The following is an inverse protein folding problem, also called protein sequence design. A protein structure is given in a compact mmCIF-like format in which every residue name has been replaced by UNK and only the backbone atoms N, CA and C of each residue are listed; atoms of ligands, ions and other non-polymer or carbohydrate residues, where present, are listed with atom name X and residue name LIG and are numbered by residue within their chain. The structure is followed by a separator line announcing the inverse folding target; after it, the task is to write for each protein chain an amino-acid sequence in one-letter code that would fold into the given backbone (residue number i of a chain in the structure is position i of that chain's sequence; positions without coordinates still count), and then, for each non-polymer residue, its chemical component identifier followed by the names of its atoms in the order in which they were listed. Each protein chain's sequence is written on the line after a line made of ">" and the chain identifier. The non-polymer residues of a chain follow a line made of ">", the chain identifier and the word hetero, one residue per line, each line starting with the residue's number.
data_IF_423031128092
#
_entry.id   IF_423031128092
#
_cell.length_a   1.000
_cell.length_b   1.000
_cell.length_c   1.000
_cell.angle_alpha   90.00
_cell.angle_beta   90.00
_cell.angle_gamma   90.00
#
_symmetry.space_group_name_H-M   'P 1'
#
loop_
_entity.id
_entity.type
_entity.pdbx_description
1 polymer ?
#
# COMPACT_ATOMS: atom_id res chain seq x y z
N UNK A 1 5.02 15.69 10.67
CA UNK A 1 5.59 14.49 9.81
C UNK A 1 4.39 14.20 9.26
N UNK A 2 4.97 13.46 7.96
CA UNK A 2 4.31 12.89 7.30
C UNK A 2 3.71 11.92 7.96
N UNK A 3 2.87 11.17 7.48
CA UNK A 3 1.87 9.41 7.63
C UNK A 3 2.54 8.59 6.44
N UNK A 4 2.47 7.43 7.12
CA UNK A 4 2.86 6.54 5.90
C UNK A 4 1.36 5.74 6.21
N UNK A 5 0.82 5.47 4.83
CA UNK A 5 -0.51 5.03 4.58
C UNK A 5 -0.56 3.49 4.38
N UNK A 6 -0.74 2.44 4.68
CA UNK A 6 -1.06 1.17 4.05
C UNK A 6 -2.49 1.35 3.02
N UNK A 7 -2.86 1.60 2.53
CA UNK A 7 -3.56 1.67 1.12
C UNK A 7 -4.25 0.89 0.07
N UNK A 8 -4.98 -0.12 -0.07
CA UNK A 8 -5.25 -1.57 -0.84
C UNK A 8 -5.98 -1.61 -0.64
N UNK A 9 -6.79 -2.66 -2.02
CA UNK A 9 -8.06 -3.53 -1.94
C UNK A 9 -7.66 -4.96 -1.19
N UNK A 10 -8.19 -5.48 -0.30
CA UNK A 10 -8.61 -6.69 0.35
C UNK A 10 -9.62 -7.83 0.01
N UNK A 11 -9.77 -8.88 0.13
CA UNK A 11 -11.12 -9.11 0.11
C UNK A 11 -10.96 -9.87 1.56
N UNK A 12 -12.44 -10.27 1.85
CA UNK A 12 -12.88 -10.20 2.77
C UNK A 12 -12.57 -11.00 4.26
N UNK A 13 -11.39 -12.49 3.03
CA UNK A 13 -11.20 -13.04 3.98
C UNK A 13 -9.69 -12.89 4.24
N UNK A 14 -9.11 -11.51 3.57
CA UNK A 14 -7.87 -11.15 4.04
C UNK A 14 -6.23 -11.71 2.61
N UNK A 15 -7.18 -11.42 1.66
CA UNK A 15 -6.05 -11.67 0.99
C UNK A 15 -6.18 -10.39 -0.91
N UNK A 16 -4.73 -9.76 -0.82
CA UNK A 16 -4.77 -8.93 -2.11
C UNK A 16 -4.20 -9.65 -3.01
N UNK A 17 -4.43 -10.57 -3.15
CA UNK A 17 -4.11 -10.88 -4.99
C UNK A 17 -4.58 -12.64 -4.51
N UNK A 18 -5.11 -13.59 -5.93
CA UNK A 18 -5.32 -14.54 -6.11
C UNK A 18 -4.07 -15.61 -6.07
N UNK A 19 -4.16 -17.21 -5.70
CA UNK A 19 -3.56 -17.37 -5.80
C UNK A 19 -2.27 -17.36 -6.96
N UNK A 20 -2.82 -17.13 -8.26
CA UNK A 20 -1.96 -16.68 -9.42
C UNK A 20 -1.48 -15.55 -9.63
N UNK A 21 -1.98 -14.12 -8.87
CA UNK A 21 -1.78 -13.13 -8.62
C UNK A 21 -3.05 -12.41 -9.06
N UNK A 22 -4.06 -13.36 -9.47
CA UNK A 22 -5.23 -12.26 -10.14
C UNK A 22 -6.15 -11.16 -9.10
N UNK A 23 -6.28 -9.97 -9.61
CA UNK A 23 -6.70 -9.14 -9.16
C UNK A 23 -8.09 -8.99 -9.33
N UNK A 24 -9.05 -9.62 -10.45
CA UNK A 24 -9.65 -9.17 -11.14
C UNK A 24 -11.02 -8.96 -10.22
N UNK A 25 -10.92 -9.24 -9.38
CA UNK A 25 -12.08 -9.47 -7.96
C UNK A 25 -12.13 -7.59 -7.44
N UNK A 26 -11.09 -6.50 -8.52
CA UNK A 26 -11.31 -5.47 -7.94
C UNK A 26 -12.22 -5.05 -8.40
N UNK A 27 -13.11 -3.78 -7.67
CA UNK A 27 -13.95 -2.96 -8.13
C UNK A 27 -13.32 -2.10 -9.25
N UNK A 28 -13.86 -1.65 -10.23
CA UNK A 28 -13.46 -0.16 -10.75
C UNK A 28 -14.44 0.40 -11.72
N UNK A 29 -15.49 0.42 -11.42
CA UNK A 29 -16.37 1.19 -12.02
C UNK A 29 -17.36 2.29 -11.13
N UNK A 30 -16.46 2.34 -10.11
CA UNK A 30 -16.65 4.25 -9.38
C UNK A 30 -15.03 4.56 -8.78
N UNK A 31 -14.93 5.89 -8.44
CA UNK A 31 -13.88 6.20 -7.56
C UNK A 31 -13.49 5.41 -6.21
N UNK A 32 -14.45 4.88 -5.46
CA UNK A 32 -14.29 4.50 -4.11
C UNK A 32 -13.56 5.58 -3.38
N UNK A 33 -13.62 6.49 -3.42
CA UNK A 33 -12.20 7.40 -2.31
C UNK A 33 -10.79 7.52 -3.06
N UNK A 34 -10.54 7.20 -4.14
CA UNK A 34 -9.70 7.27 -4.72
C UNK A 34 -9.09 8.70 -5.02
N UNK A 35 -10.30 9.14 -5.38
CA UNK A 35 -9.73 10.70 -5.80
C UNK A 35 -8.96 11.62 -4.57
N UNK A 36 -10.09 11.45 -3.51
CA UNK A 36 -9.49 12.38 -2.20
C UNK A 36 -8.08 11.37 -1.02
N UNK A 37 -8.02 10.26 -1.61
CA UNK A 37 -7.10 9.84 -1.37
C UNK A 37 -5.28 10.63 -1.80
N UNK A 38 -5.58 10.37 -3.10
CA UNK A 38 -4.61 10.76 -4.17
C UNK A 38 -4.54 12.53 -3.71
N UNK A 39 -5.10 12.59 -3.05
CA UNK A 39 -5.22 14.40 -2.67
C UNK A 39 -4.14 14.70 -1.54
N UNK A 40 -4.44 13.38 -0.79
CA UNK A 40 -3.49 13.29 0.84
C UNK A 40 -2.11 13.01 0.61
N UNK A 41 -1.87 12.30 -0.22
CA UNK A 41 -0.63 11.54 -0.72
C UNK A 41 0.35 12.48 -1.85
N UNK A 42 1.27 12.61 -1.68
CA UNK A 42 2.34 13.14 -2.87
C UNK A 42 3.80 12.26 -2.93
N UNK A 43 3.91 11.09 -2.48
CA UNK A 43 4.44 9.76 -2.37
C UNK A 43 4.39 8.92 -1.79
N UNK A 44 4.70 7.89 -2.82
CA UNK A 44 4.87 6.03 -2.80
C UNK A 44 5.85 5.38 -2.13
N UNK A 45 5.63 4.28 -1.57
CA UNK A 45 6.32 3.52 -1.38
C UNK A 45 6.15 1.76 -1.99
N UNK A 46 7.14 1.51 -2.32
CA UNK A 46 6.85 0.31 -3.45
C UNK A 46 7.59 -0.86 -2.97
N UNK A 47 7.68 -2.01 -2.80
CA UNK A 47 8.39 -2.92 -2.79
C UNK A 47 9.06 -3.50 -4.31
N UNK A 48 10.08 -4.39 -4.40
CA UNK A 48 10.59 -5.02 -5.47
C UNK A 48 9.84 -5.59 -6.18
N UNK A 49 9.18 -6.47 -6.01
CA UNK A 49 8.40 -7.07 -6.90
C UNK A 49 7.12 -6.57 -7.31
N UNK A 50 5.96 -5.19 -6.35
CA UNK A 50 5.31 -4.62 -7.24
C UNK A 50 5.61 -3.38 -8.12
N UNK A 51 6.87 -3.14 -7.86
CA UNK A 51 7.54 -2.54 -8.94
C UNK A 51 8.33 -3.22 -9.77
N UNK A 52 8.55 -4.41 -10.07
CA UNK A 52 8.78 -5.21 -11.19
C UNK A 52 7.38 -5.45 -12.05
N UNK A 53 6.54 -5.69 -11.30
CA UNK A 53 5.15 -6.16 -11.66
C UNK A 53 4.48 -4.76 -12.81
N UNK A 54 4.63 -3.78 -11.77
CA UNK A 54 4.47 -2.39 -12.55
C UNK A 54 5.01 -1.56 -13.75
N UNK A 55 6.25 -2.28 -14.00
CA UNK A 55 6.60 -1.61 -14.89
C UNK A 55 6.66 -3.10 -16.21
N UNK A 56 6.53 -3.79 -16.05
CA UNK A 56 5.85 -4.88 -17.17
C UNK A 56 4.43 -4.52 -17.56
N UNK A 57 3.66 -3.49 -16.70
CA UNK A 57 2.20 -3.20 -17.25
C UNK A 57 2.36 -2.20 -17.87
N UNK A 58 3.57 -1.35 -18.34
CA UNK A 58 4.06 0.20 -19.07
C UNK A 58 3.57 1.45 -18.09
N UNK A 59 4.02 2.67 -19.03
CA UNK A 59 4.10 3.91 -18.30
C UNK A 59 2.48 4.26 -18.12
N UNK A 60 1.50 4.09 -18.06
CA UNK A 60 0.32 4.41 -18.27
C UNK A 60 -1.04 4.33 -16.98
N UNK A 61 -0.25 3.38 -15.90
CA UNK A 61 -1.03 2.51 -14.78
C UNK A 61 -1.83 3.60 -14.29
N UNK A 62 -3.15 2.92 -14.13
CA UNK A 62 -3.89 3.24 -13.48
C UNK A 62 -4.21 4.88 -13.00
N UNK A 63 -4.07 5.79 -13.70
CA UNK A 63 -4.52 7.16 -14.03
C UNK A 63 -4.26 7.85 -12.34
N UNK A 64 -2.85 7.19 -11.79
CA UNK A 64 -1.97 7.65 -10.62
C UNK A 64 -1.21 8.90 -10.91
N UNK A 65 -2.00 10.35 -9.62
CA UNK A 65 -0.95 11.39 -10.22
C UNK A 65 0.45 11.28 -9.65
N UNK A 66 1.05 11.54 -10.43
CA UNK A 66 2.66 12.15 -10.16
C UNK A 66 2.99 12.18 -8.83
N UNK A 67 3.37 11.44 -8.22
CA UNK A 67 4.19 10.94 -6.82
C UNK A 67 5.58 10.84 -6.61
N UNK A 68 6.48 11.23 -5.53
CA UNK A 68 7.64 10.62 -5.85
C UNK A 68 7.66 9.10 -5.37
N UNK A 69 8.44 8.42 -6.18
CA UNK A 69 8.79 6.94 -5.99
C UNK A 69 9.92 6.80 -5.38
N UNK A 70 9.64 5.88 -4.05
CA UNK A 70 10.81 5.04 -3.03
C UNK A 70 10.63 3.10 -3.40
N UNK A 71 11.63 2.80 -3.98
CA UNK A 71 11.40 1.75 -4.36
C UNK A 71 12.46 0.70 -3.39
N UNK A 72 11.47 -0.26 -2.59
CA UNK A 72 12.16 -0.60 -1.41
C UNK A 72 12.68 -2.01 -2.13
N UNK A 73 14.60 -1.86 -1.84
CA UNK A 73 15.06 -3.25 -2.38
C UNK A 73 16.52 -3.49 -1.93
N UNK A 74 16.89 -4.42 -1.24
CA UNK A 74 18.61 -5.17 -1.18
C UNK A 74 19.01 -5.78 -2.53
N UNK A 75 18.35 -6.11 -3.74
CA UNK A 75 18.94 -6.75 -4.69
C UNK A 75 19.06 -5.78 -6.12
N UNK A 76 18.49 -4.79 -6.00
CA UNK A 76 18.46 -3.89 -6.88
C UNK A 76 19.55 -2.69 -6.92
N UNK A 77 19.81 -2.95 -7.95
CA UNK A 77 20.98 -1.85 -8.20
C UNK A 77 21.00 -0.21 -8.72
N UNK A 78 19.98 -0.55 -9.69
CA UNK A 78 19.15 0.49 -10.21
C UNK A 78 17.63 1.04 -10.47
N UNK A 79 17.12 1.97 -10.18
CA UNK A 79 15.37 1.90 -10.65
C UNK A 79 15.23 2.84 -11.59
N UNK A 80 14.06 2.68 -12.38
CA UNK A 80 13.77 3.99 -13.53
C UNK A 80 14.21 5.71 -12.80
N UNK A 81 14.57 6.61 -14.05
CA UNK A 81 14.74 7.91 -13.68
C UNK A 81 14.02 8.01 -13.22
N UNK A 82 13.94 9.17 -12.00
CA UNK A 82 13.19 9.73 -11.12
C UNK A 82 12.42 8.87 -9.98
N UNK A 83 12.64 7.71 -9.41
CA UNK A 83 12.56 6.93 -8.37
C UNK A 83 13.55 6.82 -7.56
N UNK A 84 13.39 6.65 -6.37
CA UNK A 84 14.69 6.53 -5.37
C UNK A 84 14.83 5.24 -4.93
N UNK A 85 15.59 4.74 -5.08
CA UNK A 85 16.00 2.93 -4.72
C UNK A 85 16.37 3.19 -2.83
N UNK A 86 15.62 2.74 -1.98
CA UNK A 86 15.97 2.54 -0.86
C UNK A 86 15.86 1.30 -0.66
N UNK A 87 17.58 1.17 0.16
CA UNK A 87 18.10 -0.42 0.89
C UNK A 87 19.07 -0.35 1.83
N UNK A 88 19.54 -1.29 2.70
CA UNK A 88 19.68 -1.35 4.22
C UNK A 88 19.10 -0.96 5.01
N UNK A 89 19.17 0.38 5.79
CA UNK A 89 18.67 0.37 6.91
C UNK A 89 17.12 1.22 6.83
N UNK A 90 16.15 0.54 6.24
CA UNK A 90 14.95 1.10 6.10
C UNK A 90 14.26 1.85 7.23
N UNK A 91 14.68 2.03 8.00
CA UNK A 91 13.87 2.62 9.30
C UNK A 91 14.32 4.16 9.61
N UNK A 92 16.14 3.86 9.29
CA UNK A 92 16.22 5.44 9.17
C UNK A 92 16.29 5.97 7.86
N UNK A 93 16.40 5.55 6.64
CA UNK A 93 15.81 5.93 5.41
C UNK A 93 14.39 6.35 5.62
N UNK A 94 13.00 5.64 5.52
CA UNK A 94 11.61 6.49 6.38
C UNK A 94 11.52 7.43 7.20
N UNK A 95 12.48 7.40 8.23
CA UNK A 95 12.16 8.22 9.30
C UNK A 95 12.40 9.25 8.41
N UNK A 96 14.01 9.70 7.65
CA UNK A 96 14.48 11.03 7.33
C UNK A 96 13.40 11.20 6.39
N UNK A 97 12.72 10.51 5.29
CA UNK A 97 11.79 10.61 4.21
C UNK A 97 10.04 11.29 4.90
N UNK A 98 9.84 11.10 5.49
CA UNK A 98 8.84 11.45 6.89
C UNK A 98 8.96 13.09 7.61
N UNK A 99 10.29 13.31 7.41
CA UNK A 99 10.70 14.83 8.46
C UNK A 99 10.68 15.35 7.22
N UNK A 100 11.06 15.22 5.89
CA UNK A 100 10.48 16.04 4.51
C UNK A 100 9.80 16.70 5.02
N UNK A 101 9.05 18.07 4.15
CA UNK A 101 8.29 18.83 3.75
C UNK A 101 7.17 18.37 2.43
N UNK A 102 6.35 17.97 2.91
CA UNK A 102 5.43 16.90 1.81
C UNK A 102 3.70 16.54 2.29
N UNK A 103 3.24 15.92 1.85
CA UNK A 103 1.87 15.04 2.20
C UNK A 103 2.08 14.11 2.48
N UNK A 104 1.37 12.88 2.85
CA UNK A 104 1.39 12.21 3.46
C UNK A 104 1.97 10.63 2.44
N UNK A 105 2.71 9.60 2.73
CA UNK A 105 2.40 9.03 1.99
C UNK A 105 2.07 7.84 1.53
N UNK A 106 1.58 7.31 0.31
CA UNK A 106 1.16 5.94 0.19
C UNK A 106 2.03 4.57 0.30
N UNK A 107 2.19 4.04 0.81
CA UNK A 107 2.52 2.21 0.98
C UNK A 107 1.44 1.35 0.10
N UNK A 108 2.12 1.52 -1.14
CA UNK A 108 1.42 0.60 -2.09
C UNK A 108 1.78 -0.98 -1.95
N UNK A 109 2.53 -1.45 -1.05
CA UNK A 109 3.11 -3.14 -0.77
C UNK A 109 4.41 -2.84 -1.79
N UNK A 110 4.47 -4.68 -1.96
CA UNK A 110 3.97 -5.63 -1.34
C UNK A 110 3.94 -6.32 -0.12
N UNK A 111 3.73 -7.61 -0.04
CA UNK A 111 3.10 -8.27 1.69
C UNK A 111 4.67 -8.43 2.39
N UNK A 112 5.79 -8.02 1.89
CA UNK A 112 7.26 -8.34 2.44
C UNK A 112 7.69 -6.79 3.16
N UNK A 113 7.05 -5.87 1.90
CA UNK A 113 7.43 -4.33 2.59
C UNK A 113 6.51 -4.01 3.49
N UNK A 114 5.46 -4.43 3.56
CA UNK A 114 4.28 -4.36 4.48
C UNK A 114 4.44 -5.12 5.73
N UNK A 115 4.70 -6.23 5.99
CA UNK A 115 5.49 -7.21 7.05
C UNK A 115 6.66 -6.53 7.51
N UNK A 116 7.40 -5.67 6.50
CA UNK A 116 8.83 -5.21 7.73
C UNK A 116 8.67 -4.06 7.97
N UNK A 117 7.58 -2.93 7.71
CA UNK A 117 7.26 -1.74 8.09
C UNK A 117 5.98 -1.70 9.29
N UNK A 118 5.22 -2.93 9.31
CA UNK A 118 4.02 -3.13 10.24
C UNK A 118 5.06 -3.54 11.40
N UNK A 119 5.84 -4.69 11.51
CA UNK A 119 7.14 -4.74 12.79
C UNK A 119 7.59 -4.01 13.29
N UNK A 120 8.10 -2.72 12.41
CA UNK A 120 8.96 -1.76 12.60
C UNK A 120 8.25 -0.51 13.14
N UNK A 121 6.92 -0.51 13.32
CA UNK A 121 6.14 0.35 13.64
C UNK A 121 6.04 1.55 13.09
N UNK A 122 6.56 1.61 11.95
CA UNK A 122 6.71 2.49 10.35
C UNK A 122 5.44 3.30 10.02
N UNK A 123 3.92 1.96 10.09
CA UNK A 123 2.97 2.10 9.25
C UNK A 123 1.86 3.11 10.35
N UNK A 124 1.42 3.84 9.90
CA UNK A 124 0.91 5.45 11.28
C UNK A 124 -0.89 5.13 10.27
N UNK A 125 -1.12 4.86 9.39
CA UNK A 125 -2.74 4.44 9.18
C UNK A 125 -2.93 3.41 7.48
N UNK A 126 -3.68 2.37 8.24
CA UNK A 126 -4.72 1.37 7.47
C UNK A 126 -5.93 2.18 6.71
N UNK A 127 -5.74 2.00 5.23
CA UNK A 127 -6.95 2.25 4.34
C UNK A 127 -7.08 1.21 3.89
N UNK A 128 -8.07 0.45 4.06
CA UNK A 128 -8.23 -0.70 3.48
C UNK A 128 -9.85 -0.92 2.35
N UNK A 129 -9.85 -1.17 2.03
CA UNK A 129 -10.95 -1.12 0.41
C UNK A 129 -11.40 -3.05 0.62
N UNK A 130 -12.48 -3.13 1.81
CA UNK A 130 -12.66 -4.46 1.98
C UNK A 130 -14.17 -4.42 0.72
N UNK A 131 -13.38 -5.89 -0.19
CA UNK A 131 -14.72 -6.50 -0.49
C UNK A 131 -15.08 -7.22 -0.58
N UNK A 132 -16.61 -7.54 -1.13
CA UNK A 132 -17.41 -8.23 -0.67
C UNK A 132 -17.20 -9.76 -1.07
N UNK A 133 -16.22 -10.60 -0.95
CA UNK A 133 -15.42 -11.66 -1.90
C UNK A 133 -14.58 -12.61 -0.70
N UNK A 134 -15.00 -13.89 -0.54
CA UNK A 134 -13.88 -14.47 -0.25
C UNK A 134 -13.08 -15.15 -1.15
N UNK A 135 -11.88 -15.08 -1.20
CA UNK A 135 -10.59 -16.17 -2.18
C UNK A 135 -10.15 -17.26 -2.19
N UNK A 136 -10.44 -17.35 -0.42
CA UNK A 136 -10.53 -18.85 -0.11
C UNK A 136 -8.79 -19.47 -0.10
N UNK A 137 -8.12 -18.55 -0.73
CA UNK A 137 -6.14 -18.53 -1.13
C UNK A 137 -6.14 -17.55 -1.72
N UNK A 138 -4.88 -17.35 -1.77
CA UNK A 138 -4.06 -16.23 -2.59
C UNK A 138 -2.71 -15.82 -1.66
N UNK A 139 -2.56 -14.20 -1.49
CA UNK A 139 -1.59 -13.54 -1.08
C UNK A 139 -1.99 -13.22 0.46
N UNK A 140 -1.57 -13.40 1.47
CA UNK A 140 -2.63 -12.52 2.49
C UNK A 140 -1.65 -11.22 2.55
N UNK A 141 -2.37 -10.06 3.15
CA UNK A 141 -2.26 -8.95 3.44
C UNK A 141 -1.17 -8.86 4.86
N UNK A 142 -1.78 -9.20 5.94
CA UNK A 142 -1.14 -9.42 6.94
C UNK A 142 -0.50 -10.88 6.86
N UNK A 143 0.97 -11.03 6.80
CA UNK A 143 1.62 -12.08 6.91
C UNK A 143 2.76 -12.02 8.07
N UNK A 144 3.36 -13.10 9.06
CA UNK A 144 4.37 -12.63 10.00
C UNK A 144 4.30 -11.64 10.72
N UNK A 145 3.43 -11.03 11.44
CA UNK A 145 3.23 -9.53 12.06
C UNK A 145 3.92 -10.12 13.26
N UNK A 146 4.48 -9.52 13.68
CA UNK A 146 5.37 -9.92 15.30
C UNK A 146 4.42 -9.12 16.64
N UNK A 147 3.73 -10.10 17.42
CA UNK A 147 3.05 -9.90 18.03
C UNK A 147 1.51 -9.10 17.84
N UNK A 148 0.62 -8.61 18.61
CA UNK A 148 -0.42 -8.21 18.60
C UNK A 148 -0.07 -6.71 18.29
N UNK A 149 -0.94 -6.17 17.11
CA UNK A 149 -0.97 -4.50 17.13
C UNK A 149 -2.92 -4.32 17.33
N UNK A 150 -2.87 -3.03 18.15
CA UNK A 150 -4.08 -2.99 18.43
C UNK A 150 -4.26 -1.49 17.22
N UNK A 151 -5.09 -1.83 16.25
CA UNK A 151 -6.39 -0.57 16.07
C UNK A 151 -7.42 0.36 16.84
N UNK A 152 -7.48 1.53 15.92
CA UNK A 152 -8.07 2.35 16.65
C UNK A 152 -8.86 2.88 15.02
N UNK A 153 -10.36 2.29 14.64
CA UNK A 153 -11.26 2.75 13.86
C UNK A 153 -11.35 4.48 13.86
N UNK A 154 -10.58 4.71 12.87
CA UNK A 154 -11.04 6.40 12.75
C UNK A 154 -12.05 6.70 11.54
N UNK A 155 -12.47 5.95 10.58
CA UNK A 155 -13.67 6.05 9.78
C UNK A 155 -14.48 4.80 8.91
N UNK A 156 -15.35 4.63 8.32
CA UNK A 156 -15.55 3.90 7.55
C UNK A 156 -17.12 4.25 6.70
N UNK A 157 -16.66 3.89 5.63
CA UNK A 157 -17.45 3.64 4.28
C UNK A 157 -18.07 2.98 3.61
N UNK A 158 -19.43 2.51 3.67
CA UNK A 158 -20.00 2.15 2.85
C UNK A 158 -20.55 2.03 1.03
N UNK A 159 -20.55 1.67 0.63
CA UNK A 159 -21.02 1.28 -1.33
C UNK A 159 -21.61 0.52 -1.56
N UNK A 160 -23.03 0.77 -2.34
CA UNK A 160 -24.01 0.48 -2.81
C UNK A 160 -23.60 -1.02 -3.13
N UNK A 161 -22.53 -1.64 -3.85
CA UNK A 161 -21.56 -2.16 -4.21
C UNK A 161 -21.38 -3.84 -3.58
N UNK A 162 -21.69 -3.20 -1.98
CA UNK A 162 -21.13 -3.92 -0.38
C UNK A 162 -19.78 -4.03 -0.43
N UNK A 163 -18.95 -3.04 -1.34
CA UNK A 163 -17.26 -2.50 -0.28
C UNK A 163 -17.54 -1.64 0.99
N UNK A 164 -16.47 -2.24 1.54
CA UNK A 164 -16.69 -1.41 2.87
C UNK A 164 -15.01 -0.55 2.69
N UNK A 165 -15.07 0.74 2.92
CA UNK A 165 -13.90 1.05 3.25
C UNK A 165 -13.79 1.29 4.58
N UNK A 166 -12.44 1.10 5.58
CA UNK A 166 -12.42 0.94 6.65
C UNK A 166 -10.78 1.98 6.88
N UNK A 167 -10.67 2.47 7.50
CA UNK A 167 -10.03 3.63 8.09
C UNK A 167 -9.06 3.38 9.67
N UNK A 168 -8.05 2.64 9.96
CA UNK A 168 -7.80 2.87 11.25
C UNK A 168 -6.47 3.20 11.86
N UNK A 169 -6.11 3.99 12.73
CA UNK A 169 -4.73 4.89 13.29
C UNK A 169 -3.93 3.24 13.92
N UNK A 170 -2.84 3.34 13.76
CA UNK A 170 -1.89 2.77 14.52
C UNK A 170 -1.26 3.48 15.81
#
# INVERSE_FOLDING_TARGET
>A
MRKVILGLAVSLDGFIEGPNGEYDWCFTDQDYGMKDFFNRVDAIFIGRKSFEVAQGMGSGSFGMPKMEEYIFSNTLTEVKKGATLVSGDIKAAIKQIKERPGKDIWLFGGANLTTSLMNERLVDELWLSVHPILLGSGKPLFQNIDGRIELKLVDTKTYSTGLVSLTYSL
#
